data_IF_110555915840
#
_entry.id   IF_110555915840
#
_cell.length_a   1.000
_cell.length_b   1.000
_cell.length_c   1.000
_cell.angle_alpha   90.00
_cell.angle_beta   90.00
_cell.angle_gamma   90.00
#
_symmetry.space_group_name_H-M   'P 1'
#
loop_
_entity.id
_entity.type
_entity.pdbx_description
1 polymer ?
#
# COMPACT_ATOMS: atom_id res chain seq x y z
N UNK A 1 -2.87 3.12 10.76
CA UNK A 1 -2.81 4.55 10.49
C UNK A 1 -4.21 5.00 10.10
N UNK A 2 -4.13 6.12 9.61
CA UNK A 2 -5.69 6.84 8.95
C UNK A 2 -6.00 6.25 7.86
N UNK A 3 -4.99 5.54 6.67
CA UNK A 3 -5.08 4.73 5.48
C UNK A 3 -5.65 3.46 5.74
N UNK A 4 -5.13 2.86 6.75
CA UNK A 4 -5.87 1.26 7.27
C UNK A 4 -7.32 1.78 7.91
N UNK A 5 -7.41 2.30 8.68
CA UNK A 5 -9.06 2.68 9.06
C UNK A 5 -10.03 3.04 7.28
N UNK A 6 -9.40 3.61 6.34
CA UNK A 6 -9.87 4.01 5.19
C UNK A 6 -10.46 2.30 4.66
N UNK A 7 -9.32 1.49 4.55
CA UNK A 7 -9.32 0.41 3.88
C UNK A 7 -10.24 -0.53 4.65
N UNK A 8 -10.53 -0.88 5.77
CA UNK A 8 -11.79 -1.38 6.63
C UNK A 8 -12.93 -0.97 6.75
N UNK A 9 -12.94 0.82 6.39
CA UNK A 9 -14.22 0.76 6.39
C UNK A 9 -14.69 0.64 4.93
N UNK A 10 -14.23 0.91 3.96
CA UNK A 10 -14.89 0.31 2.59
C UNK A 10 -13.30 0.05 1.73
N UNK A 11 -13.47 -1.40 1.96
CA UNK A 11 -12.48 -1.69 0.86
C UNK A 11 -12.23 -1.93 -0.46
N UNK A 12 -13.69 -2.35 -1.16
CA UNK A 12 -14.00 -2.11 -2.21
C UNK A 12 -14.04 -0.65 -3.10
N UNK A 13 -14.09 0.29 -2.45
CA UNK A 13 -13.83 1.19 -3.06
C UNK A 13 -12.67 1.66 -3.53
N UNK A 14 -12.33 2.49 -4.95
CA UNK A 14 -11.76 2.64 -5.91
C UNK A 14 -10.66 3.41 -4.59
N UNK A 15 -9.55 3.52 -4.82
CA UNK A 15 -8.47 3.88 -3.99
C UNK A 15 -7.43 4.84 -5.18
N UNK A 16 -7.24 4.40 -6.36
CA UNK A 16 -6.40 4.96 -7.31
C UNK A 16 -6.96 4.28 -8.77
N UNK A 17 -6.57 4.83 -10.08
CA UNK A 17 -6.67 4.35 -11.72
C UNK A 17 -5.27 4.50 -11.66
N UNK A 18 -4.77 4.05 -12.49
CA UNK A 18 -3.83 3.03 -13.57
C UNK A 18 -3.85 2.68 -14.84
N UNK A 19 -3.56 3.85 -16.05
CA UNK A 19 -4.24 3.20 -17.15
C UNK A 19 -5.30 2.56 -17.56
N UNK A 20 -6.68 3.15 -16.82
CA UNK A 20 -7.77 2.70 -16.73
C UNK A 20 -7.84 1.48 -16.31
N UNK A 21 -6.85 1.25 -15.60
CA UNK A 21 -7.57 0.19 -14.54
C UNK A 21 -8.02 0.84 -13.10
N UNK A 22 -8.99 0.37 -12.13
CA UNK A 22 -9.13 1.06 -11.00
C UNK A 22 -8.45 -0.18 -10.08
N UNK A 23 -8.16 0.29 -8.41
CA UNK A 23 -7.43 -0.68 -7.97
C UNK A 23 -8.31 0.46 -6.54
N UNK A 24 -8.70 -1.09 -5.60
CA UNK A 24 -9.53 -0.73 -4.80
C UNK A 24 -8.32 -0.26 -3.18
N UNK A 25 -9.01 -0.02 -2.15
CA UNK A 25 -7.96 0.41 -0.96
C UNK A 25 -7.51 -1.15 -0.43
N UNK A 26 -8.65 -2.17 -0.67
CA UNK A 26 -7.94 -3.49 -0.25
C UNK A 26 -6.66 -3.91 -0.97
N UNK A 27 -6.65 -3.72 -2.41
CA UNK A 27 -5.78 -4.31 -3.23
C UNK A 27 -4.34 -3.00 -3.25
N UNK A 28 -4.60 -2.30 -3.42
CA UNK A 28 -3.80 -1.37 -2.77
C UNK A 28 -2.71 -1.06 -1.40
N UNK A 29 -3.56 -1.79 -0.57
CA UNK A 29 -3.10 -2.17 0.93
C UNK A 29 -2.47 -3.16 0.57
N UNK A 30 -2.73 -3.97 0.32
CA UNK A 30 -2.09 -5.72 -0.21
C UNK A 30 -1.05 -5.49 -0.84
N UNK A 31 -1.01 -4.33 -1.96
CA UNK A 31 0.40 -4.45 -2.60
C UNK A 31 1.64 -3.73 -1.51
N UNK A 32 0.89 -2.72 -1.38
CA UNK A 32 2.12 -1.49 -0.56
C UNK A 32 2.42 -2.60 1.05
N UNK A 33 1.66 -3.17 1.69
CA UNK A 33 2.59 -4.31 1.98
C UNK A 33 3.21 -5.57 2.18
N UNK A 34 3.25 -6.09 0.97
CA UNK A 34 4.41 -6.74 0.20
C UNK A 34 5.08 -5.71 -0.09
N UNK A 35 5.50 -4.69 -0.53
CA UNK A 35 6.50 -4.04 -1.09
C UNK A 35 7.15 -4.08 0.52
N UNK A 36 6.31 -3.05 1.67
CA UNK A 36 7.20 -2.95 2.63
C UNK A 36 7.93 -4.25 3.21
N UNK A 37 7.30 -5.37 3.66
CA UNK A 37 7.82 -6.53 3.88
C UNK A 37 8.97 -6.97 3.08
N UNK A 38 8.87 -7.04 1.60
CA UNK A 38 10.37 -7.24 1.07
C UNK A 38 11.71 -5.89 1.23
N UNK A 39 11.27 -4.90 1.77
CA UNK A 39 12.53 -3.52 2.00
C UNK A 39 12.50 -3.85 3.15
N UNK A 40 11.67 -4.51 4.17
CA UNK A 40 12.01 -5.14 5.47
C UNK A 40 13.02 -6.52 5.60
N UNK A 41 12.75 -6.85 4.41
CA UNK A 41 13.38 -8.40 4.36
C UNK A 41 15.31 -7.88 3.37
N UNK A 42 14.78 -7.00 2.82
CA UNK A 42 16.25 -6.32 2.77
C UNK A 42 17.00 -5.66 3.52
N UNK A 43 16.77 -5.23 4.82
CA UNK A 43 17.14 -4.47 5.52
C UNK A 43 17.24 -3.20 6.10
N UNK A 44 15.85 -2.90 5.37
CA UNK A 44 14.97 -1.53 5.56
C UNK A 44 14.34 -0.81 7.14
N UNK A 45 15.56 -0.26 7.82
CA UNK A 45 14.90 0.26 8.93
C UNK A 45 14.45 1.66 9.36
N UNK A 46 13.07 1.81 10.12
CA UNK A 46 12.74 2.89 9.93
C UNK A 46 13.45 3.67 10.31
N UNK A 47 13.60 5.07 8.85
CA UNK A 47 14.23 5.94 9.12
C UNK A 47 15.58 6.15 7.92
N UNK A 48 15.72 4.89 6.92
CA UNK A 48 16.06 4.70 6.02
C UNK A 48 15.23 5.49 4.57
N UNK A 49 16.22 5.91 3.81
CA UNK A 49 15.82 6.52 2.48
C UNK A 49 15.65 5.35 1.56
N UNK A 50 14.50 5.23 0.92
CA UNK A 50 14.45 4.51 -0.15
C UNK A 50 14.21 5.01 -1.31
N UNK A 51 14.63 4.93 -2.18
CA UNK A 51 14.36 5.86 -3.64
C UNK A 51 13.20 5.27 -4.62
N UNK A 52 12.09 5.74 -5.33
CA UNK A 52 11.37 5.62 -5.30
C UNK A 52 10.97 6.02 -6.62
#
# INVERSE_FOLDING_TARGET
GLFEAQVRACPEACAAIHDGVAVSYAELNTRANRLARHLLGLGVQPGDCVAV
#
